data_IF_131084038086
#
_entry.id   IF_131084038086
#
_cell.length_a   1.000
_cell.length_b   1.000
_cell.length_c   1.000
_cell.angle_alpha   90.00
_cell.angle_beta   90.00
_cell.angle_gamma   90.00
#
_symmetry.space_group_name_H-M   'P 1'
#
loop_
_entity.id
_entity.type
_entity.pdbx_description
1 polymer ?
#
# COMPACT_ATOMS: atom_id res chain seq x y z
N UNK A 1 -3.68 2.87 16.78
CA UNK A 1 -4.15 3.44 15.79
C UNK A 1 -5.27 4.31 15.61
N UNK A 2 -5.36 5.80 15.17
CA UNK A 2 -5.81 6.66 15.32
C UNK A 2 -6.97 6.96 14.51
N UNK A 3 -8.41 7.34 15.06
CA UNK A 3 -9.07 8.22 13.92
C UNK A 3 -8.89 9.29 13.63
N UNK A 4 -8.81 9.80 11.78
CA UNK A 4 -8.66 10.78 11.67
C UNK A 4 -9.71 11.72 11.96
N UNK A 5 -10.75 11.58 12.05
CA UNK A 5 -11.87 12.34 12.58
C UNK A 5 -12.41 12.84 14.17
N UNK A 6 -12.27 12.22 15.12
CA UNK A 6 -12.55 11.77 16.17
C UNK A 6 -11.79 11.90 17.43
N UNK A 7 -10.26 11.74 16.70
CA UNK A 7 -8.97 11.40 17.52
C UNK A 7 -9.17 10.14 18.50
N UNK A 8 -9.68 9.40 18.61
CA UNK A 8 -10.08 8.11 19.08
C UNK A 8 -8.60 7.17 18.95
N UNK A 9 -8.48 6.48 20.09
CA UNK A 9 -7.40 5.92 20.05
C UNK A 9 -7.73 4.68 20.38
N UNK A 10 -7.30 3.86 19.37
CA UNK A 10 -7.24 2.26 19.41
C UNK A 10 -5.88 1.40 19.65
N UNK A 11 -6.24 0.49 20.29
CA UNK A 11 -5.35 -0.70 20.68
C UNK A 11 -5.23 -1.47 19.45
N UNK A 12 -4.16 -2.11 18.84
CA UNK A 12 -4.03 -3.40 17.60
C UNK A 12 -5.29 -4.40 17.38
N UNK A 13 -5.91 -4.52 16.44
CA UNK A 13 -6.82 -5.26 16.65
C UNK A 13 -8.61 -5.25 17.35
N UNK A 14 -8.54 -3.98 18.14
CA UNK A 14 -9.61 -3.71 19.21
C UNK A 14 -10.63 -3.33 18.03
N UNK A 15 -10.50 -2.31 16.92
CA UNK A 15 -11.39 -2.63 15.70
C UNK A 15 -10.58 -2.73 14.11
N UNK A 16 -11.41 -3.62 13.66
CA UNK A 16 -10.46 -4.07 12.34
C UNK A 16 -10.60 -3.10 11.63
N UNK A 17 -11.12 -2.56 10.73
CA UNK A 17 -11.13 -0.72 9.62
C UNK A 17 -11.69 0.56 10.19
N UNK A 18 -12.41 0.66 10.70
CA UNK A 18 -13.37 2.20 10.78
C UNK A 18 -13.44 2.41 12.00
N UNK A 19 -13.41 3.42 11.97
CA UNK A 19 -13.93 3.67 13.25
C UNK A 19 -15.57 3.89 14.08
N UNK A 20 -16.11 3.58 14.90
CA UNK A 20 -17.65 3.92 14.73
C UNK A 20 -18.25 4.84 14.88
N UNK A 21 -17.63 5.93 15.25
CA UNK A 21 -17.90 7.43 15.95
C UNK A 21 -19.00 8.17 15.20
N UNK A 22 -19.50 7.72 14.04
CA UNK A 22 -20.69 8.50 13.50
C UNK A 22 -20.95 6.98 11.82
N UNK A 23 -22.40 6.75 11.80
CA UNK A 23 -22.45 6.09 10.42
C UNK A 23 -21.86 6.17 9.52
N UNK A 24 -21.26 5.09 8.95
CA UNK A 24 -20.11 4.58 8.27
C UNK A 24 -21.30 4.37 7.13
N UNK A 25 -21.11 5.42 6.42
CA UNK A 25 -22.46 5.40 5.08
C UNK A 25 -21.14 5.93 3.73
N UNK A 26 -21.13 4.95 2.84
CA UNK A 26 -20.42 5.36 1.24
C UNK A 26 -19.17 5.83 1.61
N UNK A 27 -18.75 6.96 1.14
CA UNK A 27 -17.24 7.61 1.19
C UNK A 27 -16.63 8.11 2.64
N UNK A 28 -17.96 8.45 3.92
CA UNK A 28 -17.88 8.96 4.82
C UNK A 28 -17.27 8.05 5.91
N UNK A 29 -16.20 7.76 5.93
CA UNK A 29 -16.29 6.85 6.68
C UNK A 29 -15.12 6.93 8.14
N UNK A 30 -15.22 6.67 9.42
CA UNK A 30 -14.09 6.80 10.28
C UNK A 30 -12.84 6.33 10.40
N UNK A 31 -12.21 6.61 9.14
CA UNK A 31 -10.77 6.18 8.62
C UNK A 31 -9.95 5.98 9.79
N UNK A 32 -8.81 5.20 9.98
CA UNK A 32 -8.02 5.33 11.29
C UNK A 32 -6.77 5.26 10.01
N UNK A 33 -5.76 5.42 11.18
CA UNK A 33 -3.92 5.75 10.64
C UNK A 33 -3.31 4.83 11.91
N UNK A 34 -2.58 4.34 11.02
CA UNK A 34 -1.71 3.31 12.06
C UNK A 34 -0.72 4.39 12.38
N UNK A 35 -1.13 4.08 13.89
CA UNK A 35 0.25 4.73 14.90
C UNK A 35 1.50 3.81 15.20
N UNK A 36 2.52 4.26 15.31
CA UNK A 36 3.86 3.87 15.78
C UNK A 36 4.20 4.55 16.83
N UNK A 37 5.04 3.53 17.66
CA UNK A 37 5.88 3.73 18.84
C UNK A 37 6.99 4.19 18.44
N UNK A 38 7.54 5.75 17.89
CA UNK A 38 8.69 6.32 17.15
C UNK A 38 9.92 6.28 17.99
N UNK A 39 9.57 6.05 19.39
CA UNK A 39 10.68 6.13 20.29
C UNK A 39 11.28 4.67 20.59
N UNK A 40 10.55 3.80 20.74
CA UNK A 40 10.36 1.80 20.40
C UNK A 40 11.42 1.94 19.23
N UNK A 41 10.84 2.23 18.37
CA UNK A 41 11.43 1.82 16.88
C UNK A 41 13.29 2.78 16.62
N UNK A 42 13.45 4.03 16.98
CA UNK A 42 14.46 4.27 16.95
C UNK A 42 15.32 3.89 17.81
N UNK A 43 14.71 2.96 19.44
CA UNK A 43 15.77 2.60 20.10
C UNK A 43 16.32 1.10 19.30
N UNK A 44 15.40 0.45 18.76
CA UNK A 44 15.90 -1.11 18.10
C UNK A 44 16.10 -0.52 16.44
N UNK A 45 15.94 -0.14 15.61
CA UNK A 45 16.29 -0.04 14.09
C UNK A 45 17.17 1.33 14.00
N UNK A 46 18.05 1.58 13.51
CA UNK A 46 18.90 2.22 13.18
C UNK A 46 18.93 2.51 11.77
N UNK A 47 19.07 3.68 11.05
CA UNK A 47 19.15 3.83 9.78
C UNK A 47 20.60 3.25 8.69
N UNK A 48 21.28 2.88 9.38
CA UNK A 48 22.45 1.87 9.10
C UNK A 48 22.40 0.61 9.13
N UNK A 49 21.27 -0.07 9.61
CA UNK A 49 20.43 -0.97 9.85
C UNK A 49 19.58 -1.19 8.58
N UNK A 50 19.19 -0.55 8.65
CA UNK A 50 18.28 -0.28 6.68
C UNK A 50 18.83 0.00 5.90
N UNK A 51 20.14 0.62 5.86
CA UNK A 51 20.84 0.63 4.37
C UNK A 51 21.64 -0.60 4.60
N UNK A 52 21.60 -1.44 5.04
CA UNK A 52 22.75 -2.17 4.96
C UNK A 52 21.81 -3.38 4.91
N UNK A 53 20.79 -3.74 5.02
CA UNK A 53 19.61 -4.83 4.55
C UNK A 53 19.90 -5.41 2.82
N UNK A 54 20.37 -6.33 2.83
CA UNK A 54 20.63 -6.76 1.43
C UNK A 54 18.86 -7.26 0.27
N UNK A 55 17.91 -7.08 1.22
CA UNK A 55 16.92 -6.95 0.45
C UNK A 55 16.43 -5.78 0.03
N UNK A 56 16.01 -6.16 -1.67
CA UNK A 56 15.85 -4.75 -2.24
C UNK A 56 14.29 -4.34 -2.52
N UNK A 57 13.00 -5.02 -1.97
CA UNK A 57 11.78 -5.27 -1.37
C UNK A 57 11.53 -4.42 -0.59
N UNK A 58 10.13 -3.99 -0.49
CA UNK A 58 9.59 -3.36 0.65
C UNK A 58 9.58 -4.55 2.09
N UNK A 59 10.04 -5.44 1.64
CA UNK A 59 10.39 -6.18 3.42
C UNK A 59 12.06 -6.10 3.63
N UNK A 60 12.73 -5.16 3.12
CA UNK A 60 13.97 -4.15 3.66
C UNK A 60 13.42 -3.62 5.15
N UNK A 61 11.75 -2.68 5.21
CA UNK A 61 11.24 -1.78 5.84
C UNK A 61 10.42 -2.71 6.95
N UNK A 62 10.40 -3.98 6.70
CA UNK A 62 9.75 -5.02 7.32
C UNK A 62 9.38 -4.38 9.30
N UNK A 63 9.93 -4.08 9.81
CA UNK A 63 9.77 -3.58 11.12
C UNK A 63 9.32 -2.16 11.54
N UNK A 64 9.08 -1.58 10.37
CA UNK A 64 8.37 -0.09 9.93
C UNK A 64 7.04 -0.21 9.22
N UNK A 65 6.98 -1.50 9.15
CA UNK A 65 5.53 -2.34 8.70
C UNK A 65 4.25 -2.69 9.62
N UNK A 66 3.03 -2.92 9.42
CA UNK A 66 2.10 -3.17 10.35
C UNK A 66 1.77 -4.98 10.49
N UNK A 67 3.57 -5.70 10.27
CA UNK A 67 2.94 -7.08 10.21
C UNK A 67 3.98 -7.25 11.04
N UNK A 68 3.70 -8.64 11.31
CA UNK A 68 4.42 -9.61 12.65
C UNK A 68 5.71 -10.14 12.64
N UNK A 69 6.02 -10.44 11.55
CA UNK A 69 6.78 -11.21 10.91
C UNK A 69 7.56 -10.32 8.97
N UNK A 70 8.66 -10.30 8.60
CA UNK A 70 9.10 -10.23 7.23
C UNK A 70 8.35 -11.02 6.71
N UNK A 71 8.59 -12.86 7.16
CA UNK A 71 8.25 -14.06 5.91
C UNK A 71 6.67 -14.07 5.68
N UNK A 72 6.23 -12.64 6.22
CA UNK A 72 4.54 -12.97 5.81
C UNK A 72 3.71 -12.28 4.95
N UNK A 73 4.97 -11.32 4.25
CA UNK A 73 4.97 -10.76 2.81
C UNK A 73 4.93 -11.76 2.03
N UNK A 74 3.78 -11.56 0.94
CA UNK A 74 4.55 -12.53 -0.33
C UNK A 74 5.70 -12.41 -0.72
N UNK A 75 6.02 -13.49 -1.34
CA UNK A 75 7.21 -13.98 -1.55
C UNK A 75 7.64 -13.09 -3.33
N UNK A 76 6.44 -12.26 -3.78
CA UNK A 76 6.76 -11.08 -5.15
C UNK A 76 7.99 -10.35 -4.41
N UNK A 77 8.66 -9.47 -5.12
CA UNK A 77 9.75 -8.74 -4.77
C UNK A 77 9.19 -7.30 -5.07
N UNK A 78 7.91 -6.94 -4.30
CA UNK A 78 7.66 -5.78 -4.39
C UNK A 78 8.04 -4.12 -3.90
N UNK A 79 7.97 -3.25 -4.89
CA UNK A 79 9.13 -2.07 -4.37
C UNK A 79 10.31 -2.48 -5.28
N UNK A 80 11.50 -1.45 -4.49
CA UNK A 80 13.19 -1.85 -4.93
C UNK A 80 13.20 -0.72 -6.27
N UNK A 81 11.93 -0.44 -7.55
CA UNK A 81 11.77 0.27 -8.10
C UNK A 81 12.98 1.23 -8.32
N UNK A 82 12.83 1.24 -9.82
CA UNK A 82 13.93 2.15 -10.52
C UNK A 82 13.88 3.79 -10.00
N UNK A 83 14.54 4.52 -9.61
CA UNK A 83 14.56 5.76 -9.56
C UNK A 83 15.66 6.94 -10.25
N UNK A 84 14.73 6.84 -11.43
CA UNK A 84 15.32 7.04 -13.06
C UNK A 84 15.88 9.00 -12.88
N UNK A 85 17.15 9.02 -13.02
CA UNK A 85 17.46 10.34 -13.43
C UNK A 85 17.04 10.45 -15.08
N UNK A 86 16.36 11.92 -15.09
CA UNK A 86 15.74 12.70 -16.41
C UNK A 86 17.10 13.44 -16.81
N UNK A 87 18.14 13.20 -17.37
CA UNK A 87 18.44 14.27 -17.92
C UNK A 87 18.14 15.77 -18.79
N UNK A 88 17.55 14.97 -20.04
CA UNK A 88 17.39 15.59 -20.66
C UNK A 88 16.31 16.86 -20.28
N UNK A 89 15.44 15.99 -19.28
CA UNK A 89 14.22 17.02 -18.92
C UNK A 89 14.64 18.30 -17.73
N UNK A 90 15.21 17.41 -17.15
CA UNK A 90 15.99 18.06 -15.82
C UNK A 90 16.71 19.86 -16.18
N UNK A 91 17.56 19.40 -17.69
CA UNK A 91 18.29 20.79 -18.28
C UNK A 91 16.96 21.53 -18.97
N UNK A 92 15.96 21.11 -19.57
CA UNK A 92 14.88 22.00 -20.26
C UNK A 92 14.48 22.48 -19.48
N UNK A 93 13.87 22.51 -18.07
CA UNK A 93 13.43 22.82 -17.06
C UNK A 93 14.30 23.60 -15.76
N UNK A 94 15.42 23.60 -15.97
CA UNK A 94 16.45 23.93 -15.04
C UNK A 94 16.68 23.55 -13.68
N UNK A 95 16.41 22.32 -13.62
CA UNK A 95 16.52 22.03 -12.27
C UNK A 95 18.14 21.24 -11.81
N UNK A 96 18.44 21.11 -10.89
CA UNK A 96 19.93 20.36 -10.10
C UNK A 96 19.30 19.27 -10.47
N UNK A 97 18.31 18.62 -9.79
CA UNK A 97 18.25 17.42 -9.98
C UNK A 97 16.55 17.13 -10.09
N UNK A 98 16.17 16.15 -11.00
CA UNK A 98 15.30 15.52 -11.34
C UNK A 98 15.23 13.87 -11.86
N UNK A 99 14.15 13.06 -10.96
CA UNK A 99 13.83 12.24 -11.02
C UNK A 99 12.70 11.73 -11.09
N UNK A 100 12.27 10.51 -12.02
CA UNK A 100 10.77 9.68 -11.87
C UNK A 100 10.97 8.35 -11.07
N UNK A 101 10.35 8.22 -9.76
CA UNK A 101 10.35 6.51 -8.94
C UNK A 101 9.18 6.13 -10.37
N UNK A 102 9.92 5.12 -11.07
CA UNK A 102 8.91 3.89 -11.56
C UNK A 102 8.56 3.26 -10.66
N UNK A 103 7.23 3.06 -10.52
CA UNK A 103 6.46 2.26 -9.92
C UNK A 103 5.74 1.34 -10.77
N UNK A 104 5.62 2.13 -12.09
CA UNK A 104 5.03 0.75 -13.03
C UNK A 104 5.85 -0.39 -13.08
N UNK A 105 6.83 -0.75 -12.94
CA UNK A 105 7.63 -1.90 -12.63
C UNK A 105 7.71 -2.98 -11.50
N UNK A 106 6.86 -2.64 -10.63
CA UNK A 106 6.23 -3.48 -9.97
C UNK A 106 5.33 -4.63 -10.55
N UNK A 107 5.54 -6.04 -9.72
CA UNK A 107 5.10 -7.50 -10.30
C UNK A 107 3.86 -7.16 -11.39
N UNK A 108 2.54 -6.22 -10.54
CA UNK A 108 1.61 -5.79 -11.10
C UNK A 108 1.21 -5.18 -12.11
N UNK A 109 2.80 -4.60 -12.73
CA UNK A 109 2.65 -3.04 -13.29
C UNK A 109 2.07 -2.25 -12.42
N UNK A 110 2.46 -2.15 -11.17
CA UNK A 110 1.53 -0.65 -10.42
C UNK A 110 1.85 -0.58 -9.18
N UNK A 111 1.90 0.75 -8.29
CA UNK A 111 2.35 1.06 -7.39
C UNK A 111 1.58 0.10 -6.31
N UNK A 112 0.49 -0.32 -6.79
CA UNK A 112 -0.85 -0.86 -6.01
C UNK A 112 -0.25 -2.15 -5.71
N UNK A 113 0.98 -2.79 -5.55
CA UNK A 113 1.31 -4.02 -5.53
C UNK A 113 2.14 -3.85 -3.80
N UNK A 114 2.38 -2.35 -3.34
CA UNK A 114 2.85 -2.13 -2.26
C UNK A 114 1.90 -2.25 -1.08
N UNK A 115 0.90 -2.31 -1.46
CA UNK A 115 -0.62 -1.92 -0.29
C UNK A 115 -1.34 -3.44 -0.44
N UNK A 116 -1.43 -3.97 -1.76
CA UNK A 116 -1.54 -5.33 -1.49
C UNK A 116 -0.88 -6.49 -1.05
N UNK A 117 0.96 -6.25 -1.03
CA UNK A 117 1.54 -7.20 -0.15
C UNK A 117 1.31 -6.80 1.52
N UNK A 118 0.65 -6.15 2.24
CA UNK A 118 0.53 -5.77 3.10
C UNK A 118 -1.08 -6.21 3.24
N UNK A 119 -1.98 -6.46 2.70
CA UNK A 119 -3.66 -6.92 2.99
C UNK A 119 -3.17 -8.11 2.53
N UNK A 120 -2.28 -9.04 1.95
CA UNK A 120 -2.31 -10.34 2.10
C UNK A 120 -1.71 -10.92 3.13
N UNK A 121 -0.57 -9.93 3.28
CA UNK A 121 0.19 -10.50 4.68
C UNK A 121 -0.81 -10.60 6.04
N UNK A 122 -1.33 -9.30 6.15
CA UNK A 122 -2.31 -9.19 7.28
C UNK A 122 -3.48 -10.33 7.36
N UNK A 123 -3.77 -10.33 6.30
CA UNK A 123 -5.03 -10.95 5.89
C UNK A 123 -4.29 -12.87 6.60
N UNK A 124 -3.16 -13.61 6.17
CA UNK A 124 -2.46 -14.97 6.70
C UNK A 124 -2.58 -14.36 7.99
N UNK A 125 -1.78 -13.52 8.20
CA UNK A 125 -2.06 -12.97 9.96
C UNK A 125 -2.85 -13.21 10.68
N UNK A 126 -3.96 -12.83 10.40
CA UNK A 126 -5.18 -12.74 10.81
C UNK A 126 -6.07 -14.16 10.61
N UNK A 127 -5.86 -14.64 9.92
CA UNK A 127 -6.07 -16.31 9.94
C UNK A 127 -7.10 -16.41 8.68
N UNK A 128 -7.26 -15.14 8.25
CA UNK A 128 -8.20 -15.14 6.94
C UNK A 128 -8.54 -16.12 6.08
N UNK A 129 -9.44 -16.55 5.53
CA UNK A 129 -9.33 -17.51 4.39
C UNK A 129 -9.21 -16.81 3.49
N UNK A 130 -10.05 -15.87 2.93
CA UNK A 130 -10.33 -15.03 1.78
C UNK A 130 -9.60 -13.54 1.87
N UNK A 131 -8.93 -12.95 0.56
CA UNK A 131 -8.67 -11.26 0.63
C UNK A 131 -9.44 -11.18 -0.21
N UNK A 132 -10.64 -10.03 -0.53
CA UNK A 132 -11.55 -9.60 -1.60
C UNK A 132 -10.96 -7.99 -1.65
N UNK A 133 -11.16 -7.26 -2.78
CA UNK A 133 -11.69 -6.08 -3.11
C UNK A 133 -12.93 -5.47 -4.02
N UNK A 134 -13.52 -4.62 -4.16
CA UNK A 134 -14.03 -4.36 -4.97
C UNK A 134 -13.28 -3.08 -6.09
N UNK A 135 -12.47 -3.67 -6.97
CA UNK A 135 -12.24 -2.95 -7.99
C UNK A 135 -12.29 -3.46 -9.50
N UNK A 136 -12.20 -2.83 -10.21
CA UNK A 136 -11.72 -2.95 -11.91
C UNK A 136 -10.42 -2.75 -12.68
N UNK A 137 -9.51 -2.13 -11.75
CA UNK A 137 -8.52 -1.90 -11.74
C UNK A 137 -7.10 -2.34 -11.27
N UNK A 138 -6.23 -1.58 -11.40
CA UNK A 138 -5.11 -1.78 -10.56
C UNK A 138 -4.74 -2.35 -9.31
N UNK A 139 -5.65 -1.42 -8.56
CA UNK A 139 -5.74 -2.68 -7.13
C UNK A 139 -6.26 -4.33 -7.11
N UNK A 140 -6.97 -4.23 -7.87
CA UNK A 140 -7.17 -5.72 -8.10
C UNK A 140 -6.26 -6.36 -8.89
N UNK A 141 -5.95 -6.15 -9.53
CA UNK A 141 -4.57 -6.55 -10.52
C UNK A 141 -3.57 -7.05 -9.81
N UNK A 142 -3.08 -6.11 -8.59
CA UNK A 142 -2.04 -5.84 -7.48
C UNK A 142 -2.04 -7.05 -6.74
N UNK A 143 -3.74 -7.10 -5.83
CA UNK A 143 -4.28 -7.65 -4.72
C UNK A 143 -4.32 -9.73 -5.61
N UNK A 144 -4.62 -9.55 -6.62
CA UNK A 144 -4.68 -10.64 -7.61
C UNK A 144 -3.40 -11.53 -7.34
N UNK A 145 -2.41 -10.73 -8.12
CA UNK A 145 -0.98 -11.24 -8.44
C UNK A 145 -0.57 -11.38 -6.85
N UNK A 146 -0.78 -10.67 -5.89
CA UNK A 146 -0.09 -11.06 -4.58
C UNK A 146 -0.23 -12.05 -3.83
N UNK A 147 -1.70 -12.07 -3.87
CA UNK A 147 -2.43 -13.52 -3.40
C UNK A 147 -2.31 -14.59 -3.96
N UNK A 148 -1.99 -15.06 -5.19
CA UNK A 148 -1.84 -15.91 -5.63
C UNK A 148 -0.28 -16.31 -5.86
N UNK A 149 0.47 -15.67 -5.78
CA UNK A 149 1.83 -16.27 -5.50
C UNK A 149 1.77 -16.38 -3.72
N UNK A 150 1.53 -16.11 -2.66
CA UNK A 150 1.12 -16.19 -1.26
C UNK A 150 0.45 -17.98 -1.47
N UNK A 151 -0.53 -18.09 -2.20
CA UNK A 151 -1.29 -18.87 -2.40
C UNK A 151 -2.87 -18.52 -1.26
N UNK A 152 -2.82 -17.20 -1.23
CA UNK A 152 -4.35 -17.16 -0.74
C UNK A 152 -5.26 -16.77 -1.23
N UNK A 153 -6.32 -17.14 -1.14
CA UNK A 153 -7.90 -17.26 -1.68
C UNK A 153 -8.08 -15.88 -2.33
N UNK A 154 -8.26 -15.72 -3.39
CA UNK A 154 -8.94 -14.28 -3.20
C UNK A 154 -10.43 -14.08 -4.13
N UNK A 155 -11.46 -13.09 -3.92
CA UNK A 155 -12.41 -12.95 -4.44
C UNK A 155 -12.82 -11.41 -5.01
N UNK A 156 -12.81 -11.12 -5.86
CA UNK A 156 -13.02 -9.34 -6.58
C UNK A 156 -14.48 -9.29 -6.97
N UNK A 157 -14.80 -7.66 -6.61
CA UNK A 157 -16.15 -7.81 -7.27
C UNK A 157 -15.91 -6.55 -8.21
N UNK A 158 -16.54 -6.57 -9.55
CA UNK A 158 -16.29 -5.62 -10.64
C UNK A 158 -17.71 -5.60 -11.05
N UNK A 159 -18.41 -4.67 -11.85
CA UNK A 159 -19.75 -4.04 -12.03
C UNK A 159 -19.61 -5.41 -12.84
N UNK A 160 -20.76 -5.71 -14.00
CA UNK A 160 -21.17 -6.53 -14.96
C UNK A 160 -20.75 -5.56 -16.04
N UNK A 161 -19.99 -4.65 -16.28
CA UNK A 161 -19.75 -3.93 -17.63
C UNK A 161 -18.53 -3.72 -17.19
N UNK A 162 -18.27 -3.84 -16.31
CA UNK A 162 -16.22 -4.03 -16.32
C UNK A 162 -15.64 -4.52 -17.89
N UNK A 163 -14.50 -4.31 -18.32
CA UNK A 163 -13.92 -4.27 -19.76
C UNK A 163 -13.80 -5.48 -18.97
N UNK A 164 -13.71 -6.65 -20.28
CA UNK A 164 -12.89 -7.86 -20.38
C UNK A 164 -11.86 -7.91 -20.17
N UNK A 165 -10.80 -6.65 -20.51
CA UNK A 165 -9.45 -6.91 -20.53
C UNK A 165 -9.08 -6.79 -19.04
N UNK A 166 -9.75 -5.97 -18.34
CA UNK A 166 -9.54 -5.70 -16.92
C UNK A 166 -9.24 -6.83 -15.96
N UNK A 167 -10.66 -7.09 -16.50
CA UNK A 167 -10.72 -8.78 -15.73
C UNK A 167 -10.07 -9.96 -16.14
N UNK A 168 -9.53 -10.11 -17.44
CA UNK A 168 -8.61 -11.14 -17.84
C UNK A 168 -7.62 -11.46 -16.98
N UNK A 169 -6.73 -10.25 -16.78
CA UNK A 169 -6.02 -10.66 -15.57
C UNK A 169 -5.77 -10.96 -14.24
N UNK A 170 -7.32 -10.63 -13.55
CA UNK A 170 -7.68 -11.08 -12.36
C UNK A 170 -7.60 -12.78 -12.64
N UNK A 171 -8.54 -13.19 -13.69
CA UNK A 171 -8.73 -14.53 -13.76
C UNK A 171 -7.18 -15.73 -13.89
N UNK A 172 -6.50 -14.74 -14.74
CA UNK A 172 -5.20 -15.57 -15.02
C UNK A 172 -4.10 -15.69 -13.96
N UNK A 173 -4.68 -14.92 -13.03
CA UNK A 173 -3.56 -14.80 -11.65
C UNK A 173 -4.65 -15.65 -10.85
N UNK A 174 -5.68 -16.09 -11.19
CA UNK A 174 -6.85 -17.33 -9.82
C UNK A 174 -7.78 -17.01 -9.74
N UNK A 175 -7.82 -15.11 -9.25
CA UNK A 175 -8.81 -14.88 -8.77
C UNK A 175 -10.28 -15.29 -9.09
N UNK A 176 -11.34 -15.44 -8.33
CA UNK A 176 -12.61 -15.77 -7.94
C UNK A 176 -13.45 -14.23 -8.57
N UNK A 177 -13.77 -13.83 -9.65
CA UNK A 177 -14.26 -12.51 -10.20
C UNK A 177 -16.03 -12.64 -9.97
N UNK A 178 -16.52 -11.81 -9.15
CA UNK A 178 -17.75 -11.50 -9.07
C UNK A 178 -18.47 -10.27 -10.15
N UNK A 179 -19.08 -10.88 -10.65
CA UNK A 179 -19.69 -9.55 -11.84
C UNK A 179 -21.01 -9.05 -11.13
N UNK A 180 -21.01 -8.29 -10.39
CA UNK A 180 -22.53 -7.47 -9.87
C UNK A 180 -23.08 -6.53 -10.92
N UNK A 181 -24.47 -7.38 -10.69
CA UNK A 181 -25.43 -6.34 -11.98
C UNK A 181 -25.88 -5.04 -11.09
N UNK A 182 -24.97 -4.05 -11.38
CA UNK A 182 -24.87 -2.83 -10.27
C UNK A 182 -24.13 -1.97 -11.09
N UNK A 183 -23.93 -0.58 -10.50
CA UNK A 183 -23.07 0.39 -10.24
C UNK A 183 -21.42 -0.24 -9.48
N UNK A 184 -20.53 1.04 -9.63
CA UNK A 184 -19.36 0.45 -8.34
C UNK A 184 -19.72 0.38 -7.40
N UNK A 185 -20.55 0.89 -6.60
CA UNK A 185 -20.45 1.62 -5.12
C UNK A 185 -21.91 -0.10 -4.85
N UNK A 186 -22.51 -0.53 -5.75
CA UNK A 186 -23.27 -1.48 -5.45
C UNK A 186 -22.11 -2.68 -5.29
N UNK A 187 -20.86 -3.18 -5.84
CA UNK A 187 -20.16 -4.06 -6.23
C UNK A 187 -19.58 -3.67 -4.82
N UNK A 188 -18.89 -2.58 -4.32
CA UNK A 188 -18.42 -2.19 -3.27
C UNK A 188 -19.52 -2.67 -1.61
N UNK A 189 -20.50 -2.20 -2.19
CA UNK A 189 -20.89 -2.36 -0.91
C UNK A 189 -21.21 -4.36 -0.43
N UNK A 190 -21.51 -4.54 -1.77
CA UNK A 190 -21.43 -6.09 -1.71
C UNK A 190 -20.43 -6.55 -1.55
N UNK A 191 -19.33 -6.14 -1.65
CA UNK A 191 -17.64 -7.18 -1.13
C UNK A 191 -17.72 -6.44 0.65
N UNK A 192 -17.94 -5.29 0.71
CA UNK A 192 -18.18 -4.71 2.05
C UNK A 192 -18.75 -5.86 3.60
N UNK A 193 -20.41 -6.13 2.63
CA UNK A 193 -21.19 -6.92 3.18
C UNK A 193 -20.54 -8.70 3.19
N UNK A 194 -19.80 -8.80 2.23
CA UNK A 194 -19.22 -10.63 2.43
C UNK A 194 -18.30 -10.17 3.05
N UNK A 195 -17.33 -9.50 2.83
CA UNK A 195 -16.26 -9.87 4.10
C UNK A 195 -16.86 -9.34 5.87
N UNK A 196 -17.51 -9.06 6.03
CA UNK A 196 -18.51 -9.03 7.36
C UNK A 196 -19.28 -10.09 7.91
N UNK A 197 -19.72 -10.69 6.40
CA UNK A 197 -21.02 -12.26 6.42
C UNK A 197 -19.55 -13.20 7.06
N UNK A 198 -18.89 -13.27 6.07
CA UNK A 198 -18.07 -14.33 5.78
C UNK A 198 -16.58 -14.32 6.37
N UNK A 199 -16.14 -13.35 7.15
CA UNK A 199 -14.71 -12.78 7.60
C UNK A 199 -14.19 -13.03 6.96
N UNK A 200 -13.90 -12.65 5.76
CA UNK A 200 -12.82 -12.22 4.55
C UNK A 200 -12.17 -11.06 4.78
N UNK A 201 -10.64 -10.85 4.82
CA UNK A 201 -9.63 -9.92 4.83
C UNK A 201 -10.40 -8.52 3.89
N UNK A 202 -10.65 -7.69 4.05
CA UNK A 202 -11.19 -6.69 3.02
C UNK A 202 -9.84 -5.30 2.61
N UNK A 203 -9.25 -5.69 1.43
CA UNK A 203 -8.09 -4.49 1.08
C UNK A 203 -8.62 -3.15 0.54
N UNK A 204 -9.59 -2.73 0.67
CA UNK A 204 -10.21 -1.65 0.03
C UNK A 204 -9.44 -0.01 0.41
N UNK A 205 -9.41 0.54 -0.46
CA UNK A 205 -8.48 1.99 -0.03
C UNK A 205 -9.61 2.68 0.14
N UNK A 206 -9.01 3.79 1.33
CA UNK A 206 -10.28 4.86 2.22
C UNK A 206 -10.91 3.75 3.30
N UNK A 207 -10.40 2.40 3.01
CA UNK A 207 -11.83 1.86 4.48
C UNK A 207 -10.34 0.88 5.36
N UNK A 208 -9.61 0.51 4.53
CA UNK A 208 -8.55 -0.38 4.96
C UNK A 208 -7.49 0.53 5.39
N UNK A 209 -7.45 0.17 6.99
CA UNK A 209 -6.03 1.08 7.41
C UNK A 209 -4.47 0.94 6.82
N UNK A 210 -4.33 0.17 6.77
CA UNK A 210 -3.13 -0.46 6.50
C UNK A 210 -2.86 -0.28 4.84
N UNK A 211 -3.75 0.10 4.03
CA UNK A 211 -3.26 0.48 2.66
C UNK A 211 -2.25 1.89 2.90
N UNK A 212 -2.27 2.36 3.51
CA UNK A 212 -1.57 3.33 3.80
C UNK A 212 0.02 3.12 3.40
N UNK A 213 0.07 1.87 4.74
CA UNK A 213 1.53 1.59 5.43
C UNK A 213 2.30 0.79 4.06
N UNK A 214 1.51 -0.03 3.54
CA UNK A 214 1.97 -0.69 1.94
C UNK A 214 2.97 0.70 1.11
N UNK A 215 2.05 1.64 0.98
CA UNK A 215 2.29 2.85 -0.20
C UNK A 215 3.41 3.70 0.47
N UNK A 216 3.56 3.62 1.84
CA UNK A 216 4.68 4.98 2.37
C UNK A 216 6.05 4.53 2.20
N UNK A 217 6.18 2.73 2.00
CA UNK A 217 7.48 2.61 1.62
C UNK A 217 8.19 3.13 0.03
N UNK A 218 7.42 3.59 -0.15
CA UNK A 218 8.35 4.39 -1.73
C UNK A 218 9.01 5.43 -1.14
N UNK A 219 8.54 6.67 0.11
CA UNK A 219 9.26 7.28 0.17
C UNK A 219 10.39 7.15 1.16
N UNK A 220 10.63 5.45 1.53
CA UNK A 220 11.72 5.49 2.09
C UNK A 220 12.78 4.67 1.20
N UNK A 221 12.43 3.97 -0.17
CA UNK A 221 12.96 3.92 -1.17
C UNK A 221 13.91 5.20 -1.99
N UNK A 222 12.88 6.31 -1.67
CA UNK A 222 13.46 7.15 -2.64
C UNK A 222 14.31 7.83 -1.97
N UNK A 223 14.03 7.82 -0.44
CA UNK A 223 14.81 8.51 0.64
C UNK A 223 16.59 7.94 0.31
N UNK A 224 16.46 6.62 -0.03
CA UNK A 224 17.84 5.71 0.48
C UNK A 224 18.19 6.09 -0.83
N UNK A 225 17.78 5.78 -1.88
CA UNK A 225 18.28 6.05 -3.32
C UNK A 225 18.72 7.40 -3.49
N UNK A 226 18.19 8.68 -3.20
CA UNK A 226 18.77 9.89 -3.08
C UNK A 226 20.05 10.08 -2.66
N UNK A 227 19.93 8.99 -1.02
CA UNK A 227 21.25 9.19 -0.31
C UNK A 227 22.25 8.39 -1.45
N UNK A 228 22.09 7.22 -1.94
CA UNK A 228 23.08 6.55 -2.87
C UNK A 228 22.95 7.47 -3.81
N UNK A 229 22.39 7.83 -5.00
CA UNK A 229 22.81 8.47 -5.83
C UNK A 229 23.63 10.28 -5.36
N UNK A 230 24.35 10.20 -3.92
CA UNK A 230 24.49 11.66 -3.68
C UNK A 230 23.76 12.94 -3.50
N UNK A 231 22.61 12.81 -3.15
CA UNK A 231 21.90 13.77 -3.36
C UNK A 231 21.68 14.58 -2.06
N UNK A 232 22.33 14.10 -0.76
CA UNK A 232 22.28 13.93 0.60
C UNK A 232 23.46 14.79 0.90
N UNK A 233 22.74 16.70 1.35
CA UNK A 233 23.31 16.88 1.82
C UNK A 233 23.90 17.51 3.35
N UNK A 234 25.24 17.01 3.46
CA UNK A 234 25.77 17.08 5.09
C UNK A 234 25.74 15.93 5.92
N UNK A 235 25.75 14.78 5.29
CA UNK A 235 26.25 13.22 5.90
C UNK A 235 24.94 12.72 6.37
N UNK A 236 23.96 13.08 6.60
CA UNK A 236 22.45 12.87 6.74
C UNK A 236 22.45 10.83 6.28
N UNK A 237 21.76 10.03 6.53
CA UNK A 237 21.84 8.23 6.08
C UNK A 237 20.51 8.50 5.44
N UNK A 238 19.80 9.25 5.56
CA UNK A 238 18.38 9.66 4.61
C UNK A 238 18.65 10.94 3.75
N UNK A 239 18.60 11.03 2.47
CA UNK A 239 18.46 12.65 1.70
C UNK A 239 16.70 12.15 1.43
N UNK A 240 16.12 13.54 2.03
CA UNK A 240 14.98 13.85 1.52
C UNK A 240 14.72 14.78 0.48
N UNK A 241 13.97 15.04 -0.72
CA UNK A 241 14.01 15.68 -1.73
C UNK A 241 13.30 16.76 -1.83
N UNK A 242 12.95 17.88 -2.06
CA UNK A 242 12.40 19.26 -1.57
C UNK A 242 11.36 19.13 -1.93
N UNK A 243 10.90 18.70 -2.92
CA UNK A 243 9.59 18.28 -3.56
C UNK A 243 9.55 16.58 -3.64
N UNK A 244 7.96 16.36 -3.60
CA UNK A 244 7.26 15.17 -4.33
C UNK A 244 6.52 15.65 -5.12
N UNK A 245 6.10 15.07 -6.49
CA UNK A 245 5.11 15.11 -7.15
C UNK A 245 4.28 14.25 -7.72
N UNK A 246 3.00 14.02 -6.82
CA UNK A 246 2.29 12.56 -6.64
C UNK A 246 0.82 12.83 -7.66
N UNK A 247 0.55 11.90 -8.46
CA UNK A 247 -0.88 11.81 -9.15
C UNK A 247 -2.13 11.43 -8.18
N UNK A 248 -3.10 12.27 -7.85
CA UNK A 248 -3.90 12.17 -6.89
C UNK A 248 -5.03 11.58 -7.82
N UNK A 249 -5.44 10.50 -7.23
CA UNK A 249 -6.98 9.99 -7.94
C UNK A 249 -7.65 10.40 -6.52
N UNK A 250 -7.74 9.00 -5.74
CA UNK A 250 -8.96 8.84 -4.12
C UNK A 250 -7.54 9.20 -3.09
N UNK A 251 -6.40 10.09 -3.15
CA UNK A 251 -5.69 10.74 -2.30
C UNK A 251 -4.63 9.77 -1.16
N UNK A 252 -5.19 8.84 -1.41
CA UNK A 252 -4.25 7.43 -0.26
C UNK A 252 -2.82 7.56 -0.92
N UNK A 253 -2.28 7.23 -1.93
CA UNK A 253 -1.21 7.13 -2.55
C UNK A 253 -0.57 8.72 -1.60
N UNK A 254 -0.88 9.86 -2.27
CA UNK A 254 0.12 10.82 -1.60
C UNK A 254 -0.29 11.22 0.38
N UNK A 255 -1.23 10.45 0.49
CA UNK A 255 -0.89 10.39 2.14
C UNK A 255 -0.09 9.52 2.78
N UNK A 256 0.46 8.61 1.70
CA UNK A 256 1.18 7.49 2.42
C UNK A 256 2.25 7.80 1.69
N UNK A 257 2.60 8.53 0.62
CA UNK A 257 3.92 9.12 0.78
C UNK A 257 4.14 9.94 1.41
N UNK A 258 3.01 10.75 1.57
CA UNK A 258 3.53 11.96 2.97
C UNK A 258 4.30 11.34 4.37
N UNK A 259 3.19 10.31 4.94
CA UNK A 259 3.49 9.43 6.17
C UNK A 259 4.95 9.17 6.13
N UNK A 260 5.36 8.67 4.58
CA UNK A 260 6.85 7.66 5.05
C UNK A 260 7.66 8.89 5.02
N UNK A 261 7.68 10.32 4.69
CA UNK A 261 8.46 11.10 4.78
C UNK A 261 8.54 11.75 6.23
N UNK A 262 7.13 11.92 6.70
CA UNK A 262 7.24 12.00 8.29
C UNK A 262 7.87 11.19 9.18
N UNK A 263 7.45 9.63 8.74
CA UNK A 263 8.42 8.40 9.06
C UNK A 263 9.93 8.76 9.77
N UNK A 264 10.79 9.30 8.88
CA UNK A 264 11.81 9.44 8.51
C UNK A 264 12.59 10.41 8.90
#
# INVERSE_FOLDING_TARGET
MRCLRCGTHYTLNAVEYVCGCRPNTGSDMGTLDVEYDYAAIAAALTPEQVQADPDPSIGRFWPLLPIDRRSSLPPLPVGGTLLLPVARLRAEIGLRHLFVKDDGRNPSASFKDRASAIAVARAQEAGRPIVATASTGNAAAALAGQAAAAGQATVIFVPKTAPPAKIAQLLIYGSTVLAVDGSYDDAFDLCMAACAEFGWYNRSTGYNPYMTEGKKTVSYEIALQLTAAGVAAGGAPFAAPHAVFVSVGDGCIIGGVHKGFKDL
#
